data_IF_278151772555
#
_entry.id   IF_278151772555
#
_cell.length_a   1.000
_cell.length_b   1.000
_cell.length_c   1.000
_cell.angle_alpha   90.00
_cell.angle_beta   90.00
_cell.angle_gamma   90.00
#
_symmetry.space_group_name_H-M   'P 1'
#
loop_
_entity.id
_entity.type
_entity.pdbx_description
1 polymer ?
#
# COMPACT_ATOMS: atom_id res chain seq x y z
N UNK A 1 -1.27 -12.88 -9.22
CA UNK A 1 -1.34 -12.85 -7.84
C UNK A 1 -2.91 -13.32 -7.70
N UNK A 2 -2.89 -13.38 -6.52
CA UNK A 2 -5.03 -14.12 -6.50
C UNK A 2 -5.39 -12.73 -6.21
N UNK A 3 -5.16 -11.67 -5.63
CA UNK A 3 -5.71 -10.74 -4.62
C UNK A 3 -4.97 -9.09 -4.72
N UNK A 4 -5.25 -8.22 -5.06
CA UNK A 4 -4.53 -6.91 -4.77
C UNK A 4 -3.93 -6.23 -3.71
N UNK A 5 -4.37 -6.97 -2.28
CA UNK A 5 -4.11 -6.86 -1.49
C UNK A 5 -2.53 -7.89 -0.78
N UNK A 6 -2.14 -8.57 -1.93
CA UNK A 6 -0.75 -9.12 -1.89
C UNK A 6 -0.08 -8.10 -3.10
N UNK A 7 -0.50 -7.43 -4.15
CA UNK A 7 0.04 -6.07 -4.44
C UNK A 7 0.68 -5.19 -3.78
N UNK A 8 -0.25 -4.89 -2.86
CA UNK A 8 -0.24 -3.85 -2.21
C UNK A 8 0.91 -4.38 -0.87
N UNK A 9 1.16 -5.42 -0.57
CA UNK A 9 2.06 -5.77 0.33
C UNK A 9 3.45 -5.67 0.04
N UNK A 10 3.31 -6.16 -1.41
CA UNK A 10 4.42 -6.45 -2.42
C UNK A 10 5.26 -5.01 -2.60
N UNK A 11 4.67 -4.23 -2.92
CA UNK A 11 4.41 -1.96 -2.93
C UNK A 11 5.14 -1.93 -1.31
N UNK A 12 4.22 -2.04 -0.82
CA UNK A 12 4.67 -1.19 1.27
C UNK A 12 6.50 -2.16 1.24
N UNK A 13 6.38 -3.21 0.89
CA UNK A 13 8.10 -3.87 1.42
C UNK A 13 8.86 -3.56 0.74
N UNK A 14 8.77 -2.53 -0.58
CA UNK A 14 9.05 -1.76 -1.50
C UNK A 14 9.74 -0.95 -0.76
N UNK A 15 8.74 0.00 -0.26
CA UNK A 15 9.23 1.25 0.39
C UNK A 15 9.85 0.96 1.97
N UNK A 16 9.77 -0.15 2.58
CA UNK A 16 10.38 -0.47 3.73
C UNK A 16 12.31 -0.94 3.17
N UNK A 17 11.90 -1.68 1.72
CA UNK A 17 13.23 -1.39 1.67
C UNK A 17 14.30 -0.59 0.94
N UNK A 18 13.24 0.45 0.84
CA UNK A 18 13.97 1.77 0.15
C UNK A 18 14.19 2.74 1.61
N UNK A 19 14.06 1.83 2.72
CA UNK A 19 14.85 2.82 3.93
C UNK A 19 13.37 3.83 4.67
N UNK A 20 12.19 3.37 4.05
CA UNK A 20 11.33 4.54 4.99
C UNK A 20 10.76 4.41 5.59
N UNK A 21 10.49 5.71 6.45
CA UNK A 21 9.73 5.67 8.07
C UNK A 21 8.20 5.92 8.05
N UNK A 22 7.93 6.07 7.22
CA UNK A 22 6.42 6.47 7.09
C UNK A 22 6.24 5.93 5.63
N UNK A 23 5.10 4.87 5.57
CA UNK A 23 4.59 4.38 4.44
C UNK A 23 3.00 4.93 4.45
N UNK A 24 2.25 5.39 3.45
CA UNK A 24 0.93 5.67 3.57
C UNK A 24 0.65 4.76 1.98
N UNK A 25 -0.94 4.28 2.67
CA UNK A 25 -1.74 2.91 1.65
C UNK A 25 -3.03 3.74 1.50
N UNK A 26 -3.34 4.44 0.69
CA UNK A 26 -4.79 4.90 -0.03
C UNK A 26 -5.37 4.00 -1.11
N UNK A 27 -6.91 3.22 -0.54
CA UNK A 27 -7.72 2.08 -1.33
C UNK A 27 -8.87 3.28 -1.50
N UNK A 28 -8.89 3.85 -2.66
CA UNK A 28 -10.18 4.50 -2.93
C UNK A 28 -11.06 4.01 -4.01
N UNK A 29 -12.51 3.44 -3.56
CA UNK A 29 -13.54 3.16 -4.66
C UNK A 29 -14.25 4.16 -5.09
N UNK A 30 -14.50 4.73 -6.06
CA UNK A 30 -15.75 5.76 -7.08
C UNK A 30 -16.15 4.88 -7.69
N UNK A 31 -17.46 4.55 -8.03
CA UNK A 31 -18.03 4.14 -9.33
C UNK A 31 -17.57 2.30 -9.23
N UNK A 32 -16.94 2.05 -10.73
CA UNK A 32 -16.70 0.72 -10.84
C UNK A 32 -15.21 1.36 -11.50
N UNK A 33 -14.32 2.26 -9.86
CA UNK A 33 -12.66 2.04 -10.10
C UNK A 33 -12.49 1.97 -8.67
N UNK A 34 -11.48 1.22 -8.55
CA UNK A 34 -10.20 0.66 -7.41
C UNK A 34 -9.14 1.54 -7.60
N UNK A 35 -8.56 2.67 -7.25
CA UNK A 35 -7.41 3.57 -7.11
C UNK A 35 -6.60 3.11 -5.98
N UNK A 36 -5.58 2.29 -6.07
CA UNK A 36 -4.86 2.40 -4.95
C UNK A 36 -3.34 3.09 -5.74
N UNK A 37 -3.19 3.53 -3.80
CA UNK A 37 -2.21 4.31 -3.47
C UNK A 37 -1.11 4.04 -2.54
N UNK A 38 0.12 3.80 -2.75
CA UNK A 38 1.05 3.69 -1.93
C UNK A 38 2.35 4.94 -2.18
N UNK A 39 2.49 5.11 -1.06
CA UNK A 39 3.44 6.90 -0.85
C UNK A 39 4.33 5.91 0.35
N UNK A 40 5.58 6.63 0.37
CA UNK A 40 6.82 6.26 0.96
C UNK A 40 7.44 7.80 1.00
N UNK A 41 8.46 7.75 1.93
CA UNK A 41 9.56 8.79 2.24
C UNK A 41 11.11 8.39 2.28
N UNK A 42 10.75 7.34 1.50
CA UNK A 42 12.52 6.45 1.66
C UNK A 42 13.28 6.94 0.72
N UNK A 43 14.54 6.50 -0.06
CA UNK A 43 15.38 7.21 -0.81
C UNK A 43 15.15 7.57 -2.11
N UNK A 44 13.73 6.94 -2.65
CA UNK A 44 13.39 7.28 -3.82
C UNK A 44 14.38 6.68 -5.16
N UNK A 45 14.18 6.53 -5.96
CA UNK A 45 14.43 6.17 -7.36
C UNK A 45 15.35 7.01 -8.54
N UNK A 46 16.44 6.45 -8.82
CA UNK A 46 17.17 7.39 -10.03
C UNK A 46 16.89 7.07 -10.91
N UNK A 47 16.23 8.64 -11.93
CA UNK A 47 15.90 8.64 -13.25
C UNK A 47 15.60 7.68 -13.94
N UNK A 48 17.79 7.27 -14.19
CA UNK A 48 17.56 5.79 -15.26
C UNK A 48 16.95 4.49 -14.65
N UNK A 49 16.69 4.22 -13.30
CA UNK A 49 15.47 3.27 -12.66
C UNK A 49 14.52 3.55 -12.78
N UNK A 50 14.04 4.77 -12.21
CA UNK A 50 12.78 4.71 -12.58
C UNK A 50 11.68 4.71 -14.05
N UNK A 51 12.79 5.04 -14.86
CA UNK A 51 12.76 4.57 -16.46
C UNK A 51 12.08 3.05 -16.85
N UNK A 52 12.83 2.22 -15.86
CA UNK A 52 13.02 0.45 -16.39
C UNK A 52 12.17 -0.16 -14.99
N UNK A 53 11.87 0.52 -13.95
CA UNK A 53 11.02 -0.17 -12.93
C UNK A 53 9.86 -0.78 -13.63
N UNK A 54 8.68 -0.31 -14.19
CA UNK A 54 7.98 -0.63 -14.99
C UNK A 54 7.78 -1.46 -16.04
N UNK A 55 9.14 -1.97 -16.43
CA UNK A 55 9.46 -2.72 -17.88
C UNK A 55 9.53 -3.98 -17.15
N UNK A 56 8.66 -5.14 -17.92
CA UNK A 56 8.49 -6.23 -17.23
C UNK A 56 9.89 -7.07 -18.30
N UNK A 57 10.41 -6.53 -19.10
CA UNK A 57 11.97 -6.96 -20.22
C UNK A 57 13.33 -6.30 -19.27
N UNK A 58 12.93 -5.28 -18.26
CA UNK A 58 14.11 -5.13 -17.87
C UNK A 58 15.10 -5.76 -16.33
N UNK A 59 13.81 -6.75 -16.25
CA UNK A 59 14.04 -7.38 -14.79
C UNK A 59 15.23 -8.69 -15.30
N UNK A 60 15.10 -8.77 -16.51
CA UNK A 60 15.94 -9.73 -17.07
C UNK A 60 17.58 -9.43 -17.50
N UNK A 61 18.02 -8.64 -16.97
CA UNK A 61 19.81 -8.32 -16.41
C UNK A 61 20.22 -8.48 -15.15
N UNK A 62 21.03 -9.72 -15.08
CA UNK A 62 21.87 -9.86 -13.83
C UNK A 62 22.29 -9.15 -12.88
N UNK A 63 21.89 -8.14 -12.27
CA UNK A 63 22.08 -7.24 -11.32
C UNK A 63 20.98 -6.31 -10.68
N UNK A 64 21.01 -6.96 -9.71
CA UNK A 64 19.90 -6.71 -8.50
C UNK A 64 18.35 -7.45 -8.70
N UNK A 65 17.85 -7.60 -7.66
CA UNK A 65 16.51 -7.89 -6.85
C UNK A 65 16.08 -7.11 -7.38
N UNK A 66 15.15 -6.79 -8.52
CA UNK A 66 14.11 -5.79 -8.51
C UNK A 66 13.17 -6.62 -8.62
N UNK A 67 12.51 -6.69 -7.65
CA UNK A 67 10.74 -7.45 -7.19
C UNK A 67 9.52 -7.28 -8.51
N UNK A 68 9.21 -8.76 -8.85
CA UNK A 68 8.42 -8.28 -9.98
C UNK A 68 6.99 -7.65 -9.92
N UNK A 69 6.94 -7.45 -8.19
CA UNK A 69 5.84 -6.28 -8.07
C UNK A 69 5.22 -5.41 -8.90
N UNK A 70 6.22 -4.58 -8.86
CA UNK A 70 5.55 -3.57 -9.97
C UNK A 70 5.01 -3.54 -11.66
N UNK A 71 5.93 -4.47 -12.11
CA UNK A 71 5.76 -4.98 -13.19
C UNK A 71 4.33 -5.86 -13.35
N UNK A 72 4.50 -6.56 -12.39
CA UNK A 72 3.01 -7.27 -12.01
C UNK A 72 1.68 -6.78 -11.44
N UNK A 73 1.96 -5.39 -10.86
CA UNK A 73 0.93 -4.85 -10.66
C UNK A 73 0.29 -4.01 -11.68
N UNK A 74 1.55 -3.71 -12.93
CA UNK A 74 1.13 -2.94 -14.24
C UNK A 74 0.44 -3.55 -15.15
N UNK A 75 0.66 -5.25 -14.82
CA UNK A 75 0.10 -5.96 -16.05
C UNK A 75 -1.59 -5.77 -15.36
N UNK A 76 -1.47 -6.48 -13.91
CA UNK A 76 -3.16 -6.54 -13.50
C UNK A 76 -3.83 -5.18 -13.54
N UNK A 77 -3.30 -3.63 -13.41
CA UNK A 77 -3.83 -3.01 -13.82
C UNK A 77 -4.28 -2.63 -14.98
N UNK A 78 -3.75 -3.02 -15.76
CA UNK A 78 -4.10 -2.65 -17.30
C UNK A 78 -4.30 -3.67 -18.18
N UNK A 79 -4.61 -4.98 -17.55
CA UNK A 79 -5.90 -6.10 -17.86
C UNK A 79 -7.59 -5.69 -17.55
N UNK A 80 -7.08 -4.45 -16.74
CA UNK A 80 -9.05 -4.21 -16.60
C UNK A 80 -9.23 -2.57 -17.11
N UNK A 81 -8.27 -2.36 -18.25
CA UNK A 81 -8.18 -1.08 -18.64
C UNK A 81 -8.08 0.08 -18.01
N UNK A 82 -7.02 -0.44 -16.60
CA UNK A 82 -6.76 0.32 -15.89
C UNK A 82 -5.55 1.27 -16.12
N UNK A 83 -4.69 1.31 -15.27
CA UNK A 83 -3.33 2.24 -15.40
C UNK A 83 -2.41 2.00 -14.27
N UNK A 84 -0.89 2.37 -14.35
CA UNK A 84 -0.24 2.52 -13.13
C UNK A 84 0.94 3.52 -13.82
N UNK A 85 0.83 4.15 -13.00
CA UNK A 85 2.34 5.75 -12.57
C UNK A 85 2.68 5.47 -11.21
N UNK A 86 3.90 5.86 -11.64
CA UNK A 86 4.98 5.60 -10.16
C UNK A 86 5.79 7.15 -10.46
N UNK A 87 6.20 7.90 -9.60
CA UNK A 87 6.54 9.06 -9.44
C UNK A 87 7.43 8.74 -8.20
N UNK A 88 8.95 9.18 -8.30
CA UNK A 88 9.88 9.01 -7.39
C UNK A 88 10.85 10.17 -7.69
N UNK A 89 11.26 10.80 -6.56
CA UNK A 89 12.31 11.70 -6.26
C UNK A 89 13.21 10.87 -5.17
N UNK A 90 14.56 10.89 -5.84
CA UNK A 90 15.87 10.38 -5.26
C UNK A 90 16.44 11.52 -4.32
N UNK A 91 16.87 10.70 -3.00
CA UNK A 91 17.40 12.01 -2.03
C UNK A 91 18.87 12.52 -2.35
N UNK A 92 19.57 11.68 -3.39
CA UNK A 92 20.56 12.93 -3.90
C UNK A 92 20.23 14.05 -4.62
N UNK A 93 18.74 14.08 -5.11
CA UNK A 93 18.37 15.19 -5.66
C UNK A 93 17.80 16.29 -5.21
N UNK A 94 16.92 15.48 -4.31
CA UNK A 94 15.75 15.91 -3.62
C UNK A 94 15.84 15.80 -1.87
N UNK A 95 16.78 16.44 -1.00
CA UNK A 95 17.46 15.80 0.25
C UNK A 95 15.85 16.08 1.61
N UNK A 96 15.05 17.15 0.56
CA UNK A 96 13.88 17.30 1.42
C UNK A 96 13.00 17.23 0.77
N UNK A 97 12.22 16.44 1.04
CA UNK A 97 10.85 15.31 0.05
C UNK A 97 11.10 14.60 -0.89
N UNK A 98 12.10 13.36 -0.52
CA UNK A 98 12.50 12.45 -1.27
C UNK A 98 11.55 11.30 -1.11
N UNK A 99 11.45 10.11 -1.99
CA UNK A 99 10.02 8.89 -1.48
C UNK A 99 10.02 8.82 -3.09
N UNK A 100 9.19 7.82 -3.21
CA UNK A 100 8.31 7.22 -4.39
C UNK A 100 6.69 7.43 -3.69
N UNK A 101 5.67 7.16 -4.88
CA UNK A 101 4.69 7.34 -5.19
C UNK A 101 3.92 6.47 -5.77
N UNK A 102 3.22 5.54 -5.73
CA UNK A 102 2.60 4.34 -6.67
C UNK A 102 1.40 4.44 -6.62
N UNK A 103 0.51 4.72 -7.69
CA UNK A 103 -0.47 4.68 -7.92
C UNK A 103 -1.07 4.19 -9.17
N UNK A 104 -1.87 3.13 -9.15
CA UNK A 104 -2.69 1.75 -9.75
C UNK A 104 -3.81 2.34 -9.57
N UNK A 105 -5.08 1.85 -10.89
CA UNK A 105 -6.30 2.33 -11.15
C UNK A 105 -6.37 1.36 -12.10
N UNK A 106 -7.63 0.08 -11.42
CA UNK A 106 -8.22 -0.66 -12.16
C UNK A 106 -10.22 -0.71 -12.09
N UNK A 107 -10.22 -1.32 -13.37
CA UNK A 107 -11.65 -1.28 -13.55
C UNK A 107 -12.40 -2.66 -12.53
N UNK A 108 -13.31 -2.04 -11.47
CA UNK A 108 -13.52 -2.87 -10.76
C UNK A 108 -14.86 -4.45 -11.42
N UNK A 109 -15.52 -3.64 -12.52
CA UNK A 109 -16.53 -3.97 -13.58
C UNK A 109 -16.01 -5.08 -14.75
N UNK A 110 -14.50 -5.08 -14.31
CA UNK A 110 -14.02 -6.16 -15.44
C UNK A 110 -13.72 -7.26 -15.04
N UNK A 111 -13.87 -8.31 -16.02
CA UNK A 111 -14.12 -10.12 -15.59
C UNK A 111 -12.94 -10.42 -15.34
N UNK A 112 -11.14 -9.85 -15.53
CA UNK A 112 -10.18 -9.89 -15.26
C UNK A 112 -9.89 -8.84 -14.17
N UNK A 113 -10.43 -8.45 -13.53
CA UNK A 113 -10.60 -7.75 -12.24
C UNK A 113 -10.25 -8.82 -10.73
N UNK A 114 -9.06 -8.71 -10.39
CA UNK A 114 -8.58 -9.46 -9.36
C UNK A 114 -9.12 -9.46 -8.40
N UNK A 115 -10.11 -9.34 -6.96
CA UNK A 115 -10.61 -9.05 -6.03
C UNK A 115 -9.23 -8.24 -4.94
N UNK A 116 -10.21 -7.36 -4.39
CA UNK A 116 -9.21 -6.72 -3.31
C UNK A 116 -8.63 -7.83 -2.09
N UNK A 117 -8.93 -8.61 -1.74
CA UNK A 117 -8.66 -9.37 -0.58
C UNK A 117 -8.41 -8.90 0.30
N UNK A 118 -7.37 -9.46 1.07
CA UNK A 118 -7.82 -9.56 3.02
C UNK A 118 -6.64 -8.43 2.92
N UNK A 119 -6.94 -6.94 3.08
CA UNK A 119 -6.06 -5.83 3.50
C UNK A 119 -5.39 -5.73 4.75
N UNK A 120 -6.35 -6.77 5.90
CA UNK A 120 -6.39 -6.41 7.49
C UNK A 120 -5.17 -7.15 7.71
N UNK A 121 -5.24 -8.67 6.80
CA UNK A 121 -3.74 -9.52 7.18
C UNK A 121 -2.79 -8.57 6.16
N UNK A 122 -2.60 -7.87 5.41
CA UNK A 122 -1.92 -7.15 4.76
C UNK A 122 -0.68 -6.54 5.98
N UNK A 123 -1.49 -5.64 6.21
CA UNK A 123 -1.25 -4.42 7.56
C UNK A 123 -0.68 -5.30 8.47
N UNK A 124 -1.54 -6.14 9.23
CA UNK A 124 -0.93 -7.10 10.09
C UNK A 124 0.88 -7.57 10.15
N UNK A 125 1.09 -8.23 9.10
CA UNK A 125 1.85 -8.80 8.52
C UNK A 125 2.97 -7.24 8.45
N UNK A 126 2.81 -6.39 7.96
CA UNK A 126 3.99 -5.43 7.12
C UNK A 126 4.42 -4.46 8.83
N UNK A 127 3.55 -4.35 9.58
CA UNK A 127 3.56 -4.22 11.24
C UNK A 127 4.42 -5.23 11.96
N UNK A 128 4.37 -6.25 11.56
CA UNK A 128 4.75 -7.33 12.19
C UNK A 128 6.77 -7.33 11.86
N UNK A 129 6.70 -7.39 10.75
CA UNK A 129 8.03 -7.68 9.90
C UNK A 129 8.41 -5.98 10.17
N UNK A 130 7.73 -4.89 10.26
CA UNK A 130 8.73 -3.62 10.11
C UNK A 130 8.28 -2.77 11.20
N UNK A 131 8.06 -3.16 12.99
CA UNK A 131 7.57 -2.00 13.88
C UNK A 131 7.80 -0.97 13.87
N UNK A 132 9.52 -0.61 13.62
CA UNK A 132 9.76 0.78 13.47
C UNK A 132 9.41 1.60 12.10
N UNK A 133 8.49 1.30 11.37
CA UNK A 133 7.91 2.07 10.16
C UNK A 133 6.64 2.53 10.71
N UNK A 134 6.27 3.73 10.31
CA UNK A 134 4.59 4.20 10.99
C UNK A 134 4.07 3.45 9.36
N UNK A 135 3.09 3.37 9.62
CA UNK A 135 2.22 3.46 8.43
C UNK A 135 0.88 3.80 8.67
N UNK A 136 0.23 4.43 7.56
CA UNK A 136 -1.01 4.79 7.51
C UNK A 136 -1.62 4.68 6.42
N UNK A 137 -3.05 3.60 6.62
CA UNK A 137 -4.08 3.43 5.97
C UNK A 137 -5.04 3.98 5.94
N UNK A 138 -6.03 4.45 4.57
CA UNK A 138 -6.89 5.02 4.40
C UNK A 138 -7.78 3.96 3.51
N UNK A 139 -8.78 3.22 3.20
CA UNK A 139 -9.66 2.81 2.58
C UNK A 139 -11.27 3.45 2.40
N UNK A 140 -11.51 4.21 1.52
CA UNK A 140 -12.23 4.77 1.34
C UNK A 140 -12.90 4.07 -0.01
N UNK A 141 -14.67 4.04 0.56
CA UNK A 141 -15.41 3.75 -0.16
C UNK A 141 -16.88 4.14 -0.37
N UNK A 142 -17.86 4.47 -1.12
CA UNK A 142 -19.30 5.32 -1.29
C UNK A 142 -19.78 4.99 0.05
N UNK A 143 -19.30 4.00 0.40
CA UNK A 143 -20.56 3.61 1.99
C UNK A 143 -19.95 3.54 3.05
N UNK A 144 -18.31 3.60 2.96
CA UNK A 144 -17.44 3.60 4.90
C UNK A 144 -16.31 4.07 4.12
N UNK A 145 -15.66 4.41 5.57
CA UNK A 145 -13.63 4.90 5.88
C UNK A 145 -13.95 3.67 6.82
N UNK A 146 -12.27 3.19 6.54
CA UNK A 146 -11.31 2.23 7.30
C UNK A 146 -10.56 3.41 7.24
N UNK A 147 -9.55 3.17 8.74
CA UNK A 147 -8.54 4.02 8.57
C UNK A 147 -7.44 3.42 9.81
N UNK A 148 -6.08 3.62 9.75
CA UNK A 148 -4.97 2.88 10.72
C UNK A 148 -4.08 4.32 10.21
N UNK A 149 -3.82 4.66 11.61
CA UNK A 149 -2.20 5.21 11.73
C UNK A 149 -1.76 4.97 12.90
N UNK A 150 -0.78 4.35 12.33
CA UNK A 150 0.15 3.66 13.63
C UNK A 150 1.19 4.59 14.47
N UNK A 151 1.28 5.87 13.81
CA UNK A 151 1.64 7.07 15.42
C UNK A 151 0.89 7.66 15.76
N UNK A 152 -0.77 7.54 15.63
CA UNK A 152 -1.92 7.67 17.28
C UNK A 152 -1.97 6.55 18.01
N UNK A 153 -1.29 5.38 17.55
CA UNK A 153 -1.03 4.24 18.34
C UNK A 153 -0.32 3.97 19.02
N UNK A 154 1.09 5.45 18.81
CA UNK A 154 2.45 4.73 19.74
C UNK A 154 2.45 5.94 20.52
N UNK A 155 1.92 7.02 20.09
CA UNK A 155 0.72 8.38 21.34
C UNK A 155 0.19 7.75 22.87
N UNK A 156 -0.42 6.62 21.95
CA UNK A 156 -1.45 6.14 23.19
C UNK A 156 -0.84 4.91 23.55
N UNK A 157 0.23 4.40 23.31
CA UNK A 157 0.95 2.62 23.78
C UNK A 157 1.92 3.49 24.70
N UNK A 158 2.31 4.21 24.33
CA UNK A 158 3.88 5.09 25.16
C UNK A 158 5.03 4.32 24.23
N UNK A 159 6.11 5.02 24.54
CA UNK A 159 7.37 4.40 23.67
C UNK A 159 8.02 2.61 23.92
N UNK A 160 7.61 2.32 25.38
CA UNK A 160 7.67 1.02 25.64
C UNK A 160 7.04 0.00 24.91
N UNK A 161 6.41 0.19 24.78
CA UNK A 161 5.59 -0.99 23.52
C UNK A 161 5.88 -1.61 21.96
N UNK A 162 5.99 -2.27 21.39
CA UNK A 162 6.08 -2.69 20.06
C UNK A 162 4.85 -2.59 19.73
N UNK A 163 5.06 -2.24 18.29
CA UNK A 163 3.94 -2.59 18.03
C UNK A 163 3.47 -3.72 17.31
N UNK A 164 4.67 -4.70 17.37
CA UNK A 164 4.83 -5.81 16.49
C UNK A 164 4.16 -7.06 18.29
N UNK A 165 4.14 -6.18 19.40
CA UNK A 165 3.48 -7.40 20.20
C UNK A 165 2.45 -8.24 20.00
N UNK A 166 2.29 -9.11 20.54
CA UNK A 166 1.17 -10.28 19.91
C UNK A 166 -0.39 -9.27 19.94
N UNK A 167 -0.80 -8.85 21.12
CA UNK A 167 -1.59 -8.34 21.98
C UNK A 167 -1.93 -6.86 20.91
N UNK A 168 -1.07 -6.46 20.78
CA UNK A 168 -1.18 -4.89 19.95
C UNK A 168 -1.77 -5.71 18.00
N UNK A 169 -0.94 -6.49 17.99
CA UNK A 169 -1.48 -6.77 16.41
C UNK A 169 -2.42 -7.23 16.84
N UNK A 170 -3.16 -8.09 17.45
CA UNK A 170 -4.79 -8.52 17.77
C UNK A 170 -5.10 -7.58 18.00
N UNK A 171 -4.83 -6.61 18.69
CA UNK A 171 -6.03 -5.37 18.94
C UNK A 171 -6.07 -4.46 17.37
N UNK A 172 -5.33 -4.33 16.54
CA UNK A 172 -4.94 -4.00 15.48
C UNK A 172 -6.01 -4.16 14.32
N UNK A 173 -6.03 -5.74 14.13
CA UNK A 173 -6.70 -6.41 13.52
C UNK A 173 -8.04 -6.57 13.76
N UNK A 174 -8.38 -6.67 15.27
CA UNK A 174 -9.97 -6.51 15.94
C UNK A 174 -10.52 -5.02 15.24
N UNK A 175 -9.43 -3.95 15.37
CA UNK A 175 -10.29 -2.83 15.38
C UNK A 175 -10.32 -2.36 13.99
N UNK A 176 -9.55 -3.36 13.03
CA UNK A 176 -10.02 -2.90 11.40
C UNK A 176 -11.38 -3.67 10.82
N UNK A 177 -11.19 -4.95 11.54
CA UNK A 177 -12.50 -5.76 10.84
C UNK A 177 -13.59 -4.86 11.56
N UNK A 178 -13.51 -4.27 12.79
CA UNK A 178 -14.84 -3.83 12.91
C UNK A 178 -15.17 -2.89 12.32
N UNK A 179 -14.41 -1.44 11.87
CA UNK A 179 -14.17 -1.01 10.63
C UNK A 179 -14.90 -1.30 9.82
N UNK A 180 -14.42 -2.25 9.32
CA UNK A 180 -14.94 -3.19 8.02
C UNK A 180 -16.84 -3.57 8.17
N UNK A 181 -16.82 -4.56 9.55
CA UNK A 181 -18.38 -4.48 9.72
C UNK A 181 -19.39 -3.38 9.91
N UNK A 182 -18.66 -2.40 10.36
CA UNK A 182 -19.78 -1.14 10.60
C UNK A 182 -20.72 -0.63 9.56
N UNK A 183 -21.90 -1.13 10.04
CA UNK A 183 -22.92 -0.48 8.74
C UNK A 183 -22.95 1.37 8.11
N UNK A 184 -22.95 1.39 7.07
CA UNK A 184 -23.08 2.58 6.49
C UNK A 184 -23.26 3.85 6.76
N UNK A 185 -22.12 4.23 7.41
CA UNK A 185 -22.34 5.95 8.24
C UNK A 185 -22.70 7.06 7.24
N UNK A 186 -23.37 6.69 6.43
CA UNK A 186 -23.59 7.99 5.37
C UNK A 186 -25.23 7.36 4.99
N UNK A 187 -25.62 6.34 5.48
CA UNK A 187 -26.72 6.27 4.88
C UNK A 187 -27.75 4.94 6.29
N UNK A 188 -27.24 5.17 7.20
CA UNK A 188 -28.04 4.39 8.42
C UNK A 188 -29.77 4.03 8.43
N UNK A 189 -30.22 4.06 7.67
CA UNK A 189 -31.70 4.16 7.37
C UNK A 189 -31.57 2.96 5.94
N UNK A 190 -30.74 2.02 5.58
CA UNK A 190 -30.90 1.32 4.66
C UNK A 190 -30.89 -0.58 5.27
#
# INVERSE_FOLDING_TARGET
>A
MKELSLNLLDIAENSVKAGATLIRMTLREAGNVLTMTVEDNGCGMKPDFLRSVTDPFCTTRRTRKVGLGLPLLRLAAEQTGGSLTVESRHQDAFPDGHGTCVTACFHTDHIDCTPLGDTVSTLWTLIQGSPEIDFVFLHETPERVVRLDTRELRLELGADIPLNTPAVLDWIADYLREQYAQPDVRNPDK
#
